data_IF_155373312749
#
_entry.id   IF_155373312749
#
_cell.length_a   1.000
_cell.length_b   1.000
_cell.length_c   1.000
_cell.angle_alpha   90.00
_cell.angle_beta   90.00
_cell.angle_gamma   90.00
#
_symmetry.space_group_name_H-M   'P 1'
#
loop_
_entity.id
_entity.type
_entity.pdbx_description
1 polymer ?
#
# COMPACT_ATOMS: atom_id res chain seq x y z
N UNK A 1 -3.45 -15.35 -11.12
CA UNK A 1 -4.34 -15.56 -10.20
C UNK A 1 -3.70 -16.11 -8.50
N UNK A 2 -4.08 -15.60 -7.78
CA UNK A 2 -3.69 -15.95 -6.00
C UNK A 2 -4.65 -17.34 -5.48
N UNK A 3 -3.79 -18.15 -5.16
CA UNK A 3 -4.26 -19.15 -4.37
C UNK A 3 -4.02 -18.84 -3.56
N UNK A 4 -5.31 -18.74 -2.28
CA UNK A 4 -5.07 -18.99 -0.84
C UNK A 4 -6.12 -19.85 -0.02
N UNK A 5 -5.17 -20.54 0.36
CA UNK A 5 -5.44 -21.39 1.35
C UNK A 5 -5.61 -21.29 3.11
N UNK A 6 -6.97 -20.84 2.95
CA UNK A 6 -7.15 -20.33 4.65
C UNK A 6 -7.85 -21.06 5.57
N UNK A 7 -8.15 -22.49 4.94
CA UNK A 7 -9.08 -23.64 5.53
C UNK A 7 -8.46 -24.11 5.98
N UNK A 8 -8.79 -25.00 7.67
CA UNK A 8 -7.58 -25.38 8.37
C UNK A 8 -7.63 -27.17 7.87
N UNK A 9 -6.98 -27.84 7.74
CA UNK A 9 -6.86 -29.19 7.20
C UNK A 9 -6.81 -29.60 5.55
N UNK A 10 -6.65 -28.00 4.85
CA UNK A 10 -6.52 -28.10 3.29
C UNK A 10 -4.78 -28.70 3.95
N UNK A 11 -4.52 -28.98 2.57
CA UNK A 11 -3.24 -29.35 1.64
C UNK A 11 -2.99 -29.27 0.54
N UNK A 12 -1.70 -28.07 0.19
CA UNK A 12 -1.35 -28.11 -0.82
C UNK A 12 -0.01 -29.34 -1.56
N UNK A 13 -0.32 -30.04 -2.58
CA UNK A 13 0.73 -30.29 -3.36
C UNK A 13 1.10 -30.91 -4.68
N UNK A 14 2.25 -31.05 -4.87
CA UNK A 14 2.58 -31.10 -6.30
C UNK A 14 1.83 -32.68 -6.76
N UNK A 15 1.47 -32.50 -8.16
CA UNK A 15 1.34 -33.19 -8.97
C UNK A 15 1.33 -32.94 -10.64
N UNK A 16 2.30 -33.66 -10.76
CA UNK A 16 2.95 -33.05 -12.15
C UNK A 16 3.43 -31.66 -12.43
N UNK A 17 3.33 -30.91 -13.16
CA UNK A 17 3.21 -29.81 -13.38
C UNK A 17 2.64 -28.66 -12.54
N UNK A 18 1.83 -29.32 -11.94
CA UNK A 18 0.26 -28.22 -11.21
C UNK A 18 0.05 -28.77 -9.86
N UNK A 19 -0.70 -28.08 -9.20
CA UNK A 19 -1.06 -28.16 -7.85
C UNK A 19 -2.23 -28.88 -7.17
N UNK A 20 -2.25 -29.65 -6.25
CA UNK A 20 -3.42 -30.22 -6.16
C UNK A 20 -3.87 -29.79 -4.47
N UNK A 21 -4.73 -29.40 -4.05
CA UNK A 21 -5.75 -29.06 -3.12
C UNK A 21 -6.84 -30.13 -2.95
N UNK A 22 -6.23 -30.40 -1.16
CA UNK A 22 -6.79 -31.84 -1.29
C UNK A 22 -7.23 -31.54 0.87
N UNK A 23 -8.85 -31.31 0.88
CA UNK A 23 -9.55 -31.10 1.75
C UNK A 23 -10.34 -32.53 1.92
N UNK A 24 -10.57 -33.10 3.20
CA UNK A 24 -11.69 -33.85 3.78
C UNK A 24 -12.37 -35.05 2.42
N UNK A 25 -11.17 -35.11 1.64
CA UNK A 25 -10.96 -36.73 0.70
C UNK A 25 -11.30 -35.70 -0.88
N UNK A 26 -11.89 -34.75 -1.40
CA UNK A 26 -11.66 -33.75 -2.00
C UNK A 26 -10.54 -33.57 -2.72
N UNK A 27 -10.21 -33.70 -3.80
CA UNK A 27 -9.14 -32.96 -4.14
C UNK A 27 -9.40 -31.94 -5.37
N UNK A 28 -8.91 -30.90 -5.96
CA UNK A 28 -8.80 -30.03 -6.87
C UNK A 28 -7.62 -29.88 -7.61
N UNK A 29 -7.50 -30.35 -8.87
CA UNK A 29 -6.20 -30.05 -9.60
C UNK A 29 -5.86 -28.32 -10.17
N UNK A 30 -5.19 -27.86 -9.97
CA UNK A 30 -4.86 -26.65 -10.23
C UNK A 30 -3.74 -26.64 -11.08
N UNK A 31 -3.74 -25.99 -12.36
CA UNK A 31 -2.10 -26.15 -13.11
C UNK A 31 -1.28 -24.45 -12.65
N UNK A 32 0.00 -24.71 -12.48
CA UNK A 32 0.70 -23.70 -11.92
C UNK A 32 0.64 -22.48 -12.68
N UNK A 33 0.14 -22.54 -14.05
CA UNK A 33 0.46 -21.55 -14.99
C UNK A 33 -0.72 -20.50 -14.87
N UNK A 34 -0.56 -19.14 -14.46
CA UNK A 34 -1.01 -18.07 -14.58
C UNK A 34 -1.40 -17.95 -12.92
N UNK A 35 -0.68 -18.99 -11.92
CA UNK A 35 -0.68 -18.64 -10.44
C UNK A 35 0.64 -17.51 -9.98
N UNK A 36 0.13 -16.31 -9.52
CA UNK A 36 1.05 -15.12 -9.30
C UNK A 36 1.98 -15.38 -7.99
N UNK A 37 0.57 -15.75 -6.66
CA UNK A 37 0.75 -16.20 -5.80
C UNK A 37 0.57 -17.15 -4.39
N UNK A 38 0.89 -18.34 -3.56
CA UNK A 38 0.03 -18.87 -3.03
C UNK A 38 0.39 -18.25 -1.40
N UNK A 39 -0.72 -18.03 -0.93
CA UNK A 39 -1.10 -18.06 0.46
C UNK A 39 -1.47 -18.72 1.63
N UNK A 40 -0.73 -19.38 2.75
CA UNK A 40 -0.49 -20.39 3.48
C UNK A 40 -1.69 -20.01 4.87
N UNK A 41 -2.24 -20.24 5.08
CA UNK A 41 -2.66 -19.85 6.35
C UNK A 41 -2.53 -20.85 7.59
N UNK A 42 -2.64 -20.50 8.98
CA UNK A 42 -2.58 -21.16 10.13
C UNK A 42 -3.23 -22.41 10.14
N UNK A 43 -2.59 -23.99 9.84
CA UNK A 43 -3.76 -25.04 9.81
C UNK A 43 -3.69 -25.75 8.61
N UNK A 44 -3.32 -25.05 7.64
CA UNK A 44 -3.01 -25.54 6.15
C UNK A 44 -1.64 -25.98 5.91
N UNK A 45 -1.07 -27.10 5.16
CA UNK A 45 -0.46 -28.02 5.12
C UNK A 45 0.16 -27.64 3.78
N UNK A 46 1.51 -27.70 3.25
CA UNK A 46 2.21 -27.50 2.07
C UNK A 46 3.67 -28.36 1.73
N UNK A 47 3.66 -29.22 1.10
CA UNK A 47 4.39 -30.26 0.78
C UNK A 47 5.67 -29.42 0.27
N UNK A 48 6.77 -30.29 0.42
CA UNK A 48 8.41 -29.55 -0.08
C UNK A 48 8.05 -29.99 -1.48
N UNK A 49 7.62 -30.37 -2.48
CA UNK A 49 7.72 -30.99 -3.51
C UNK A 49 6.76 -29.56 -4.16
N UNK A 50 5.40 -29.24 -3.91
CA UNK A 50 5.07 -27.90 -4.12
C UNK A 50 5.60 -26.77 -4.00
N UNK A 51 6.43 -26.43 -2.91
CA UNK A 51 7.34 -25.51 -2.64
C UNK A 51 8.07 -25.51 -3.59
N UNK A 52 8.87 -26.67 -4.05
CA UNK A 52 10.27 -26.51 -5.28
C UNK A 52 9.49 -26.23 -6.58
N UNK A 53 8.16 -26.86 -6.84
CA UNK A 53 7.18 -26.74 -7.57
C UNK A 53 7.45 -24.63 -8.21
N UNK A 54 6.30 -24.29 -6.80
CA UNK A 54 6.63 -23.16 -6.71
C UNK A 54 7.66 -21.87 -7.17
N UNK A 55 8.56 -22.43 -6.23
CA UNK A 55 10.10 -21.57 -7.01
C UNK A 55 10.51 -22.34 -7.83
N UNK A 56 10.68 -23.23 -8.70
CA UNK A 56 10.87 -23.06 -10.48
C UNK A 56 9.66 -22.56 -11.20
N UNK A 57 8.84 -22.55 -10.68
CA UNK A 57 7.39 -20.99 -11.75
C UNK A 57 7.61 -19.54 -10.74
N UNK A 58 8.95 -19.51 -10.22
CA UNK A 58 8.78 -18.50 -9.59
C UNK A 58 7.48 -17.37 -9.55
N UNK A 59 6.70 -18.62 -8.53
CA UNK A 59 5.47 -18.37 -7.52
C UNK A 59 6.07 -18.27 -6.27
N UNK A 60 5.87 -17.15 -5.58
CA UNK A 60 5.64 -16.81 -3.78
C UNK A 60 4.51 -17.49 -3.51
N UNK A 61 5.59 -17.79 -2.64
CA UNK A 61 4.82 -18.50 -1.10
C UNK A 61 5.12 -17.46 0.11
N UNK A 62 3.57 -17.35 0.61
CA UNK A 62 3.51 -16.54 1.67
C UNK A 62 2.98 -17.57 2.77
N UNK A 63 3.50 -17.31 3.95
CA UNK A 63 2.77 -17.81 4.91
C UNK A 63 2.35 -16.47 6.09
N UNK A 64 0.82 -16.42 6.34
CA UNK A 64 -0.05 -16.01 6.93
C UNK A 64 -0.99 -16.19 8.13
N UNK A 65 -0.98 -15.42 9.38
CA UNK A 65 -1.79 -15.75 10.29
C UNK A 65 -3.60 -15.71 9.99
N UNK A 66 -4.29 -16.25 10.35
CA UNK A 66 -5.72 -16.28 10.00
C UNK A 66 -6.46 -15.01 9.60
N UNK A 67 -6.13 -13.96 10.12
CA UNK A 67 -6.81 -13.03 9.82
C UNK A 67 -5.83 -12.31 8.37
N UNK A 68 -4.54 -12.94 7.59
CA UNK A 68 -4.25 -12.97 6.25
C UNK A 68 -2.88 -12.03 6.74
N UNK A 69 -2.46 -11.51 8.42
CA UNK A 69 -0.79 -11.25 8.21
C UNK A 69 -0.10 -11.90 8.17
N UNK A 70 1.09 -11.55 7.14
CA UNK A 70 2.06 -11.84 6.42
C UNK A 70 3.01 -12.85 8.03
N UNK A 71 3.63 -13.45 7.95
CA UNK A 71 4.65 -14.19 8.85
C UNK A 71 5.73 -14.35 8.34
N UNK A 72 5.72 -14.81 7.16
CA UNK A 72 7.07 -15.43 6.10
C UNK A 72 6.89 -15.63 4.45
N UNK A 73 7.84 -15.69 4.20
CA UNK A 73 7.86 -16.05 2.62
C UNK A 73 8.97 -17.17 2.05
N UNK A 74 9.05 -17.62 1.01
CA UNK A 74 9.49 -18.68 0.27
C UNK A 74 9.72 -17.97 -1.12
N UNK A 75 11.16 -17.81 -1.38
CA UNK A 75 11.36 -16.98 -2.68
C UNK A 75 12.15 -18.27 -3.78
N UNK A 76 12.46 -18.00 -4.90
CA UNK A 76 13.64 -18.54 -5.46
C UNK A 76 14.92 -18.04 -5.49
N UNK A 77 15.98 -18.14 -5.14
CA UNK A 77 17.45 -18.07 -5.13
C UNK A 77 18.17 -17.56 -6.40
N UNK A 78 17.50 -17.58 -7.51
CA UNK A 78 17.33 -17.08 -8.41
C UNK A 78 17.28 -15.92 -8.67
N UNK A 79 16.46 -15.19 -7.76
CA UNK A 79 16.46 -13.33 -7.35
C UNK A 79 17.97 -13.07 -6.79
N UNK A 80 18.69 -13.54 -7.46
CA UNK A 80 20.15 -12.84 -7.07
C UNK A 80 20.22 -11.01 -7.17
N UNK A 81 19.32 -10.88 -8.14
CA UNK A 81 19.07 -9.36 -8.49
C UNK A 81 18.58 -8.61 -7.37
N UNK A 82 17.75 -9.19 -6.27
CA UNK A 82 17.05 -8.60 -5.39
C UNK A 82 18.23 -7.63 -4.05
N UNK A 83 19.49 -8.30 -3.73
CA UNK A 83 20.61 -7.57 -3.06
C UNK A 83 21.38 -6.70 -3.84
N UNK A 84 21.37 -6.66 -5.18
CA UNK A 84 21.76 -5.59 -6.08
C UNK A 84 20.69 -4.38 -6.18
N UNK A 85 19.16 -4.57 -5.90
CA UNK A 85 18.30 -3.81 -6.16
C UNK A 85 18.06 -2.90 -4.75
N UNK A 86 17.86 -3.72 -3.87
CA UNK A 86 18.17 -3.79 -2.27
C UNK A 86 19.51 -2.28 -2.36
N UNK A 87 20.32 -2.79 -2.32
CA UNK A 87 21.81 -1.97 -2.07
C UNK A 87 22.10 -0.84 -3.12
N UNK A 88 21.02 -0.76 -4.31
CA UNK A 88 20.28 0.69 -4.61
C UNK A 88 19.74 1.36 -4.19
N UNK A 89 18.49 0.74 -3.68
CA UNK A 89 17.24 1.57 -2.95
C UNK A 89 18.09 2.31 -2.08
N UNK A 90 19.26 1.68 -0.80
CA UNK A 90 19.71 2.28 0.07
C UNK A 90 20.79 3.62 -0.54
N UNK A 91 21.57 2.85 -1.51
CA UNK A 91 22.56 4.37 -2.33
C UNK A 91 21.40 5.35 -2.85
N UNK A 92 20.24 4.85 -3.20
CA UNK A 92 19.63 6.04 -3.92
C UNK A 92 18.90 6.85 -2.86
N UNK A 93 18.87 6.27 -1.48
CA UNK A 93 17.77 7.09 -0.36
C UNK A 93 19.25 8.71 -0.08
N UNK A 94 20.32 8.04 -0.36
CA UNK A 94 21.27 9.16 0.02
C UNK A 94 22.09 10.18 -1.39
N UNK A 95 21.53 10.00 -2.54
CA UNK A 95 21.61 10.58 -3.81
C UNK A 95 20.68 11.78 -3.35
N UNK A 96 21.46 12.92 -4.24
CA UNK A 96 20.47 14.45 -4.44
C UNK A 96 19.19 14.00 -5.30
N UNK A 97 19.06 12.74 -6.51
CA UNK A 97 18.01 12.29 -7.05
C UNK A 97 17.03 12.10 -6.09
N UNK A 98 17.52 11.31 -4.55
CA UNK A 98 16.24 11.01 -3.91
C UNK A 98 15.34 11.97 -3.26
N UNK A 99 15.80 13.46 -2.92
CA UNK A 99 15.31 14.46 -2.26
C UNK A 99 14.56 14.80 -3.52
N UNK A 100 15.00 15.59 -4.99
CA UNK A 100 14.20 15.41 -6.14
C UNK A 100 12.90 14.50 -6.21
N UNK A 101 13.02 13.15 -6.21
CA UNK A 101 11.89 12.46 -6.56
C UNK A 101 10.67 12.41 -4.76
N UNK A 102 11.67 12.58 -4.01
CA UNK A 102 10.48 12.35 -2.41
C UNK A 102 9.43 13.93 -2.59
N UNK A 103 10.37 14.80 -2.82
CA UNK A 103 9.74 16.37 -3.37
C UNK A 103 8.35 16.23 -4.43
N UNK A 104 8.78 15.34 -5.44
CA UNK A 104 7.66 15.03 -6.32
C UNK A 104 6.90 14.00 -6.31
N UNK A 105 7.18 12.82 -5.47
CA UNK A 105 5.67 11.90 -4.84
C UNK A 105 5.10 12.85 -3.97
N UNK A 106 5.22 13.88 -2.76
CA UNK A 106 4.35 14.36 -1.77
C UNK A 106 3.81 15.40 -2.85
N UNK A 107 4.68 16.06 -3.42
CA UNK A 107 3.66 17.41 -4.36
C UNK A 107 2.74 16.82 -5.10
N UNK A 108 3.22 15.67 -5.49
CA UNK A 108 1.79 15.55 -6.67
C UNK A 108 0.65 14.30 -5.79
N UNK A 109 0.72 14.19 -4.31
CA UNK A 109 0.16 13.65 -3.38
C UNK A 109 -0.86 14.83 -3.20
N UNK A 110 -0.76 16.23 -2.88
CA UNK A 110 -0.82 17.09 -2.53
C UNK A 110 -1.55 17.86 -3.84
N UNK A 111 -1.33 17.88 -4.68
CA UNK A 111 -2.05 18.46 -6.40
C UNK A 111 -2.98 17.57 -6.59
N UNK A 112 -3.16 15.97 -6.07
CA UNK A 112 -4.20 15.22 -6.27
C UNK A 112 -5.11 15.36 -5.07
N UNK A 113 -4.86 16.17 -4.14
CA UNK A 113 -5.88 16.43 -2.64
C UNK A 113 -6.38 17.65 -3.18
N UNK A 114 -5.55 18.58 -4.06
CA UNK A 114 -6.38 19.55 -4.47
C UNK A 114 -7.62 19.45 -4.91
N UNK A 115 -7.29 18.89 -6.46
CA UNK A 115 -7.56 18.74 -7.30
C UNK A 115 -9.15 18.02 -6.44
N UNK A 116 -9.58 16.77 -5.59
CA UNK A 116 -10.70 17.03 -5.19
C UNK A 116 -11.25 17.68 -5.03
N UNK A 117 -10.67 18.37 -3.79
CA UNK A 117 -10.77 19.66 -3.57
C UNK A 117 -12.13 20.38 -4.41
N UNK A 118 -11.28 20.75 -5.50
CA UNK A 118 -12.29 21.26 -6.46
C UNK A 118 -13.25 21.46 -7.81
N UNK A 119 -13.18 19.66 -6.92
CA UNK A 119 -14.59 18.83 -7.37
C UNK A 119 -16.13 19.37 -7.13
N UNK A 120 -15.53 19.64 -5.62
CA UNK A 120 -16.90 20.30 -4.79
C UNK A 120 -17.28 21.60 -5.47
N UNK A 121 -18.54 21.52 -5.66
CA UNK A 121 -18.61 22.84 -6.45
C UNK A 121 -20.31 23.40 -5.47
N UNK A 122 -19.69 23.90 -4.36
CA UNK A 122 -20.95 24.49 -3.26
C UNK A 122 -21.78 25.61 -4.02
N UNK A 123 -23.09 25.46 -3.50
CA UNK A 123 -23.70 26.42 -4.17
C UNK A 123 -24.31 27.75 -2.78
N UNK A 124 -23.41 27.42 -1.78
CA UNK A 124 -23.27 28.44 -1.04
C UNK A 124 -21.90 29.03 -0.81
N UNK A 125 -21.73 30.12 -0.80
CA UNK A 125 -20.87 31.31 -0.28
C UNK A 125 -20.39 30.81 0.57
N UNK A 126 -20.37 30.73 1.04
CA UNK A 126 -19.53 30.06 2.91
C UNK A 126 -18.55 29.04 2.28
N UNK A 127 -19.34 28.20 1.81
CA UNK A 127 -18.67 26.96 1.20
C UNK A 127 -17.24 26.91 0.31
N UNK A 128 -18.17 28.19 -0.76
CA UNK A 128 -17.12 28.30 -1.55
C UNK A 128 -15.85 29.13 -1.15
N UNK A 129 -16.24 29.93 -0.14
CA UNK A 129 -14.96 30.09 0.41
C UNK A 129 -13.90 29.87 1.08
N UNK A 130 -14.82 28.55 1.81
CA UNK A 130 -13.97 27.34 2.18
C UNK A 130 -13.56 26.56 1.53
N UNK A 131 -13.95 26.10 0.27
CA UNK A 131 -13.01 24.73 -0.93
C UNK A 131 -11.78 26.37 -1.49
N UNK A 132 -12.43 27.90 -1.66
CA UNK A 132 -11.21 28.63 -1.81
C UNK A 132 -9.70 28.81 -0.97
N UNK A 133 -9.72 29.05 0.35
CA UNK A 133 -9.07 29.06 1.26
C UNK A 133 -7.89 27.95 1.04
N UNK A 134 -8.80 26.70 0.93
CA UNK A 134 -8.09 25.74 1.30
C UNK A 134 -7.04 24.94 0.02
N UNK A 135 -8.09 25.73 -1.11
CA UNK A 135 -7.24 24.79 -2.53
C UNK A 135 -5.93 25.95 -2.23
N UNK A 136 -5.62 27.09 -1.56
CA UNK A 136 -4.94 27.99 -1.42
C UNK A 136 -3.53 27.78 -0.77
N UNK A 137 -4.34 26.90 0.43
CA UNK A 137 -3.27 26.55 1.68
C UNK A 137 -2.36 25.27 0.96
N UNK A 138 -3.24 24.58 -0.01
CA UNK A 138 -2.81 23.41 0.06
C UNK A 138 -1.38 23.67 -1.41
N UNK A 139 -1.87 24.56 -2.13
CA UNK A 139 -0.99 25.08 -3.16
C UNK A 139 0.33 26.13 -2.42
N UNK A 140 0.26 26.53 -1.30
CA UNK A 140 1.46 27.34 -0.31
C UNK A 140 2.10 26.26 -0.02
N UNK A 141 1.47 25.03 0.62
CA UNK A 141 2.75 23.77 0.67
C UNK A 141 3.31 23.25 -0.12
N UNK A 142 2.77 22.92 -1.25
CA UNK A 142 3.32 22.67 -2.67
C UNK A 142 4.89 23.50 -2.75
N UNK A 143 4.41 24.60 -3.07
CA UNK A 143 5.13 25.50 -3.51
C UNK A 143 6.31 25.74 -2.31
N UNK A 144 6.24 25.28 -1.23
CA UNK A 144 7.36 24.76 -0.26
C UNK A 144 7.59 23.98 -0.37
N UNK A 145 7.26 22.85 -0.67
CA UNK A 145 8.14 21.61 -0.97
C UNK A 145 9.30 22.06 -2.25
N UNK A 146 8.58 22.68 -3.57
CA UNK A 146 9.02 23.02 -4.38
C UNK A 146 10.46 23.44 -4.34
N UNK A 147 10.50 24.49 -3.16
CA UNK A 147 11.62 25.63 -3.21
C UNK A 147 12.39 24.85 -2.06
N UNK A 148 12.66 23.70 -1.22
CA UNK A 148 13.33 22.84 -0.29
C UNK A 148 14.30 22.42 -0.26
N UNK A 149 15.35 23.01 -0.05
CA UNK A 149 16.60 22.68 -0.97
C UNK A 149 17.09 21.30 0.48
N UNK A 150 18.05 20.25 0.11
CA UNK A 150 18.88 19.63 1.02
C UNK A 150 19.23 18.68 -0.26
N UNK A 151 20.95 18.05 0.34
CA UNK A 151 21.33 17.01 -0.43
C UNK A 151 21.24 15.16 -0.45
N UNK A 152 20.88 15.42 1.09
CA UNK A 152 20.08 14.09 0.84
C UNK A 152 18.43 14.03 1.50
N UNK A 153 17.95 12.90 1.95
CA UNK A 153 16.27 12.87 2.39
C UNK A 153 16.61 12.70 3.45
N UNK A 154 17.49 12.89 4.68
CA UNK A 154 17.28 12.85 5.93
C UNK A 154 17.54 14.73 6.29
N UNK A 155 17.87 15.50 5.31
CA UNK A 155 18.17 16.50 5.52
C UNK A 155 16.37 16.96 5.51
N UNK A 156 15.89 16.99 5.06
CA UNK A 156 14.42 17.43 4.13
C UNK A 156 13.28 16.67 4.71
N UNK A 157 13.33 15.23 5.24
CA UNK A 157 12.44 14.67 5.99
C UNK A 157 11.25 14.91 6.56
N UNK A 158 12.16 16.17 7.64
CA UNK A 158 11.10 16.65 8.92
C UNK A 158 10.45 17.65 8.13
N UNK A 159 10.73 18.20 7.40
CA UNK A 159 9.88 19.28 6.84
C UNK A 159 9.38 18.91 6.00
N UNK A 160 8.92 18.01 5.25
CA UNK A 160 8.49 17.20 4.15
C UNK A 160 7.42 16.59 5.06
N UNK A 161 7.89 15.88 5.61
CA UNK A 161 6.60 15.24 6.90
C UNK A 161 5.71 16.40 7.61
N UNK A 162 6.05 17.15 8.05
CA UNK A 162 5.66 18.20 8.71
C UNK A 162 4.30 19.02 7.75
N UNK A 163 4.68 19.33 6.26
CA UNK A 163 4.09 20.00 6.05
C UNK A 163 3.05 18.94 5.08
N UNK A 164 3.39 17.69 4.59
CA UNK A 164 2.77 16.44 4.18
C UNK A 164 1.21 16.70 4.83
N UNK A 165 1.70 16.23 6.48
CA UNK A 165 0.57 16.20 7.71
C UNK A 165 -0.37 17.63 7.59
N UNK A 166 0.22 18.52 7.68
CA UNK A 166 -0.28 20.05 7.94
C UNK A 166 -1.52 19.90 6.57
N UNK A 167 -0.62 19.37 4.92
CA UNK A 167 -1.79 20.01 3.89
C UNK A 167 -2.82 18.57 4.01
N UNK A 168 -2.22 17.73 4.87
CA UNK A 168 -3.32 16.32 4.52
C UNK A 168 -4.72 16.62 5.37
N UNK A 169 -4.21 17.43 6.82
CA UNK A 169 -5.29 17.67 7.73
C UNK A 169 -5.89 18.72 7.38
N UNK A 170 -5.85 19.94 6.25
CA UNK A 170 -6.51 20.71 5.62
C UNK A 170 -7.40 19.86 4.64
N UNK A 171 -6.85 19.26 3.84
CA UNK A 171 -7.69 17.90 2.86
C UNK A 171 -8.94 17.91 3.34
N UNK A 172 -8.41 16.94 4.54
CA UNK A 172 -9.63 15.90 5.27
C UNK A 172 -10.22 16.98 5.76
N UNK A 173 -10.25 17.86 6.37
CA UNK A 173 -11.11 18.83 7.52
C UNK A 173 -11.97 19.34 6.14
N UNK A 174 -12.02 19.68 4.85
CA UNK A 174 -12.25 20.00 3.80
C UNK A 174 -13.31 19.31 3.66
N UNK A 175 -13.04 18.21 3.12
CA UNK A 175 -13.31 16.72 3.00
C UNK A 175 -14.91 16.34 3.81
N UNK A 176 -14.62 16.37 4.76
CA UNK A 176 -15.40 16.17 6.22
C UNK A 176 -16.71 17.42 6.05
N UNK A 177 -16.93 18.70 5.57
CA UNK A 177 -17.90 19.05 5.40
C UNK A 177 -18.70 19.10 3.99
N UNK A 178 -18.17 17.61 3.21
CA UNK A 178 -19.02 17.31 1.77
C UNK A 178 -19.19 16.26 2.43
N UNK A 179 -19.40 15.46 3.41
CA UNK A 179 -19.36 14.08 4.01
C UNK A 179 -20.84 13.96 4.30
N UNK A 180 -22.06 13.06 4.44
CA UNK A 180 -22.93 13.27 5.08
C UNK A 180 -22.60 13.15 6.53
N UNK A 181 -23.89 14.20 7.58
CA UNK A 181 -23.48 13.65 8.92
C UNK A 181 -23.11 12.53 9.39
N UNK A 182 -23.87 11.74 9.11
CA UNK A 182 -24.00 10.10 9.54
C UNK A 182 -22.51 9.65 9.25
N UNK A 183 -21.66 9.95 8.55
CA UNK A 183 -20.33 9.21 8.00
C UNK A 183 -19.28 10.66 8.74
N UNK A 184 -19.09 11.33 9.31
CA UNK A 184 -18.56 12.15 9.73
C UNK A 184 -17.69 11.57 10.62
N UNK A 185 -16.68 12.56 10.52
CA UNK A 185 -15.18 12.02 11.65
C UNK A 185 -14.81 13.19 12.16
N UNK A 186 -15.02 13.38 13.69
CA UNK A 186 -14.33 14.12 14.41
C UNK A 186 -12.58 14.14 14.37
N UNK A 187 -11.87 12.98 13.68
CA UNK A 187 -10.52 13.38 13.68
C UNK A 187 -10.11 11.67 12.93
N UNK A 188 -8.88 11.99 12.35
CA UNK A 188 -8.20 10.94 11.53
C UNK A 188 -7.56 9.96 12.62
N UNK A 189 -8.00 9.22 12.43
CA UNK A 189 -7.89 7.77 13.75
C UNK A 189 -7.28 6.68 12.41
N UNK A 190 -5.99 6.41 13.06
CA UNK A 190 -5.37 4.82 11.96
C UNK A 190 -5.30 3.58 12.83
N UNK A 191 -5.24 3.24 13.92
CA UNK A 191 -5.31 1.76 14.15
C UNK A 191 -5.88 1.86 15.97
N UNK A 192 -7.26 1.80 16.17
CA UNK A 192 -7.88 1.12 14.83
C UNK A 192 -8.53 2.33 14.38
N UNK A 193 -9.72 1.88 13.33
CA UNK A 193 -10.46 3.01 12.68
C UNK A 193 -11.45 2.98 13.14
N UNK A 194 -11.85 4.25 13.55
CA UNK A 194 -13.11 4.62 14.60
C UNK A 194 -14.52 4.68 13.88
N UNK A 195 -14.61 4.85 12.31
CA UNK A 195 -14.97 5.10 11.97
C UNK A 195 -15.09 5.12 10.26
N UNK A 196 -16.06 4.67 9.14
CA UNK A 196 -16.20 4.22 7.91
C UNK A 196 -14.87 5.10 7.12
N UNK A 197 -14.79 6.30 7.16
CA UNK A 197 -13.99 7.04 6.60
C UNK A 197 -12.71 6.56 6.72
N UNK A 198 -12.27 6.71 8.22
CA UNK A 198 -10.44 6.40 8.72
C UNK A 198 -10.81 5.09 8.21
N UNK A 199 -11.41 3.67 7.95
CA UNK A 199 -11.27 2.72 7.68
C UNK A 199 -10.89 2.78 6.08
N UNK A 200 -11.22 3.26 5.49
CA UNK A 200 -10.74 3.77 3.77
C UNK A 200 -9.36 4.06 3.66
#
# INVERSE_FOLDING_TARGET
MELILNTYGTSLNRENDGFVVSKDGTRQRIPAEGITSIQISRGAQITSDAVLLAVEREIEVIFTTNDGSPMGRIWSPKYGSISTIRKGQVNFSFSHDAVGWIKEVIRKKIENQQALVMLFTPDDDAMRTLVTKSVNRLEDYRNKITNLQGDIVADVAAQLRGWEGLASKIYFETLNRFIPASLSFAQRTQHPAMDPVNAL
#
